data_IF_148211772539
#
_entry.id   IF_148211772539
#
_cell.length_a   1.000
_cell.length_b   1.000
_cell.length_c   1.000
_cell.angle_alpha   90.00
_cell.angle_beta   90.00
_cell.angle_gamma   90.00
#
_symmetry.space_group_name_H-M   'P 1'
#
loop_
_entity.id
_entity.type
_entity.pdbx_description
1 polymer ?
#
# COMPACT_ATOMS: atom_id res chain seq x y z
N UNK A 1 14.19 11.49 -10.39
CA UNK A 1 13.30 10.68 -9.10
C UNK A 1 13.62 8.80 -9.66
N UNK A 2 14.46 7.82 -8.45
CA UNK A 2 14.58 6.69 -9.46
C UNK A 2 13.68 6.27 -10.22
N UNK A 3 12.62 5.53 -10.79
CA UNK A 3 11.93 4.92 -11.60
C UNK A 3 10.96 4.39 -9.95
N UNK A 4 12.08 3.38 -9.38
CA UNK A 4 11.40 2.29 -7.89
C UNK A 4 10.72 2.95 -7.03
N UNK A 5 11.59 4.60 -6.54
CA UNK A 5 11.29 5.74 -5.77
C UNK A 5 9.80 6.14 -6.40
N UNK A 6 9.88 6.15 -7.19
CA UNK A 6 8.56 6.78 -7.68
C UNK A 6 7.13 5.81 -7.81
N UNK A 7 7.44 4.36 -8.16
CA UNK A 7 6.74 3.42 -7.92
C UNK A 7 6.20 3.24 -6.40
N UNK A 8 7.84 2.89 -5.83
CA UNK A 8 6.78 2.84 -4.34
C UNK A 8 6.31 3.91 -3.35
N UNK A 9 6.51 4.64 -3.72
CA UNK A 9 5.63 6.01 -3.61
C UNK A 9 4.26 6.05 -4.25
N UNK A 10 3.67 5.53 -5.10
CA UNK A 10 2.96 5.23 -5.48
C UNK A 10 1.98 4.42 -5.22
N UNK A 11 2.42 3.05 -4.72
CA UNK A 11 2.15 1.65 -4.38
C UNK A 11 1.18 2.23 -2.72
N UNK A 12 2.45 2.76 -2.25
CA UNK A 12 1.81 3.40 -0.36
C UNK A 12 0.63 3.90 -1.05
N UNK A 13 0.43 5.34 -1.84
CA UNK A 13 -0.53 6.31 -2.01
C UNK A 13 -1.79 5.60 -2.29
N UNK A 14 -1.93 3.98 -3.25
CA UNK A 14 -3.17 3.51 -3.70
C UNK A 14 -3.59 2.80 -2.70
N UNK A 15 -2.71 2.36 -1.59
CA UNK A 15 -2.81 1.35 -0.51
C UNK A 15 -3.95 2.03 0.08
N UNK A 16 -3.22 3.45 0.40
CA UNK A 16 -3.80 4.38 1.87
C UNK A 16 -5.40 4.88 0.82
N UNK A 17 -5.45 5.26 -0.52
CA UNK A 17 -6.25 5.88 -1.17
C UNK A 17 -7.51 4.30 -0.91
N UNK A 18 -7.17 3.10 -0.96
CA UNK A 18 -7.61 1.96 -0.92
C UNK A 18 -8.26 1.72 0.70
N UNK A 19 -8.29 2.07 1.36
CA UNK A 19 -7.77 1.78 3.41
C UNK A 19 -8.99 3.06 3.56
N UNK A 20 -8.48 4.22 2.45
CA UNK A 20 -10.10 5.87 3.27
C UNK A 20 -11.24 4.84 2.64
N UNK A 21 -11.13 4.48 1.12
CA UNK A 21 -12.07 4.08 0.51
C UNK A 21 -12.82 2.67 1.91
N UNK A 22 -12.31 1.92 2.14
CA UNK A 22 -12.66 0.90 3.06
C UNK A 22 -13.32 1.63 4.12
N UNK A 23 -12.79 2.74 4.63
CA UNK A 23 -13.31 3.01 6.21
C UNK A 23 -14.11 3.87 5.95
N UNK A 24 -14.52 4.97 5.08
CA UNK A 24 -15.70 5.62 4.66
C UNK A 24 -16.94 4.84 4.29
N UNK A 25 -16.62 4.20 3.29
CA UNK A 25 -17.72 3.39 2.45
C UNK A 25 -18.43 2.19 3.61
N UNK A 26 -17.59 1.06 3.76
CA UNK A 26 -18.38 0.34 3.99
C UNK A 26 -18.54 0.39 5.88
N UNK A 27 -17.49 1.20 6.72
CA UNK A 27 -18.06 2.13 8.28
C UNK A 27 -17.48 0.80 8.77
N UNK A 28 -16.62 -0.61 8.34
CA UNK A 28 -16.52 -2.03 9.40
C UNK A 28 -15.02 -2.11 9.07
N UNK A 29 -14.62 -1.04 9.93
CA UNK A 29 -12.93 -1.85 10.21
C UNK A 29 -12.41 -3.42 10.52
N UNK A 30 -11.89 -4.10 9.99
CA UNK A 30 -11.53 -5.52 10.70
C UNK A 30 -12.74 -6.43 10.15
N UNK A 31 -13.33 -6.64 9.19
CA UNK A 31 -14.02 -7.53 8.98
C UNK A 31 -13.73 -8.48 8.29
N UNK A 32 -13.71 -10.12 8.66
CA UNK A 32 -12.76 -10.93 8.51
C UNK A 32 -12.95 -11.37 6.73
N UNK A 33 -14.53 -11.10 6.35
CA UNK A 33 -14.25 -10.87 4.65
C UNK A 33 -13.29 -9.82 4.00
N UNK A 34 -13.58 -8.63 4.39
CA UNK A 34 -12.71 -7.30 4.35
C UNK A 34 -11.56 -7.75 4.38
N UNK A 35 -10.97 -8.29 5.33
CA UNK A 35 -9.46 -8.54 5.89
C UNK A 35 -8.87 -9.80 4.73
N UNK A 36 -9.83 -10.86 3.98
CA UNK A 36 -9.47 -11.42 3.33
C UNK A 36 -9.28 -10.84 2.13
N UNK A 37 -9.58 -9.65 1.58
CA UNK A 37 -9.84 -8.88 0.38
C UNK A 37 -9.60 -7.80 0.24
N UNK A 38 -10.30 -6.55 0.84
CA UNK A 38 -9.55 -4.92 0.57
C UNK A 38 -8.52 -4.94 1.32
N UNK A 39 -8.40 -5.37 2.81
CA UNK A 39 -7.33 -5.33 3.73
C UNK A 39 -6.16 -5.94 3.44
N UNK A 40 -6.19 -7.33 2.30
CA UNK A 40 -5.09 -8.20 2.28
C UNK A 40 -4.71 -7.51 0.87
N UNK A 41 -5.46 -6.09 0.04
CA UNK A 41 -4.50 -6.27 -0.84
C UNK A 41 -3.59 -4.67 -0.40
N UNK A 42 -4.36 -3.88 -0.15
CA UNK A 42 -3.94 -3.04 0.93
C UNK A 42 -2.46 -3.08 1.82
N UNK A 43 -2.42 -4.48 2.29
CA UNK A 43 -1.02 -4.55 3.12
C UNK A 43 -0.24 -5.04 1.76
N UNK A 44 -0.29 -5.61 0.91
CA UNK A 44 0.01 -6.24 -0.32
C UNK A 44 0.98 -4.39 -1.25
N UNK A 45 0.30 -3.82 -1.09
CA UNK A 45 0.28 -2.86 -1.80
C UNK A 45 1.27 -1.61 -0.98
N UNK A 46 1.13 -1.71 0.31
CA UNK A 46 1.93 -1.33 1.70
C UNK A 46 3.36 -1.77 1.63
N UNK A 47 3.48 -3.27 1.72
CA UNK A 47 4.95 -4.45 1.90
C UNK A 47 5.77 -3.78 0.70
N UNK A 48 4.84 -3.95 -0.51
CA UNK A 48 5.57 -3.41 -1.65
C UNK A 48 6.47 -2.36 -2.26
N UNK A 49 5.37 -1.51 -1.67
CA UNK A 49 5.71 0.31 -1.54
C UNK A 49 6.81 0.53 -0.89
N UNK A 50 6.71 0.17 0.67
CA UNK A 50 7.96 0.13 1.76
C UNK A 50 9.05 -0.55 1.11
N UNK A 51 9.05 -2.02 0.30
CA UNK A 51 10.31 -3.04 0.29
C UNK A 51 11.01 -1.91 -1.06
N UNK A 52 10.10 -1.44 -2.08
CA UNK A 52 10.95 -0.37 -3.49
C UNK A 52 11.61 0.78 -3.08
N UNK A 53 10.68 1.44 -1.67
CA UNK A 53 11.69 2.51 -1.14
C UNK A 53 12.83 2.06 -0.41
N UNK A 54 12.61 1.73 0.23
CA UNK A 54 13.70 0.65 0.96
C UNK A 54 15.29 0.19 0.35
N UNK A 55 14.64 -0.47 -0.90
CA UNK A 55 15.63 -1.13 -1.41
C UNK A 55 15.91 -0.03 -2.74
N UNK A 56 15.39 0.76 -3.16
CA UNK A 56 15.81 2.17 -3.81
C UNK A 56 16.92 3.12 -2.96
N UNK A 57 16.89 3.33 -1.37
CA UNK A 57 17.69 3.58 -0.49
C UNK A 57 19.13 2.97 -0.62
N UNK A 58 19.17 1.51 -0.89
CA UNK A 58 20.52 0.86 -1.06
C UNK A 58 20.94 0.78 -2.28
N UNK A 59 19.92 1.27 -3.00
CA UNK A 59 20.55 0.97 -4.68
C UNK A 59 20.93 2.61 -5.08
N UNK A 60 21.84 3.15 -3.77
CA UNK A 60 21.80 4.51 -4.14
C UNK A 60 23.40 4.41 -5.05
N UNK A 61 23.44 4.42 -6.15
CA UNK A 61 24.62 5.03 -7.38
C UNK A 61 23.73 6.35 -7.88
#
# INVERSE_FOLDING_TARGET
>A
MNRSKTLGILLILIGLLIVIHHIYITGRPLDLRDIANHEFIEAILFTAGITLLVASSFHKE
#
